data_IF_697569585365
#
_entry.id   IF_697569585365
#
_cell.length_a   1.000
_cell.length_b   1.000
_cell.length_c   1.000
_cell.angle_alpha   90.00
_cell.angle_beta   90.00
_cell.angle_gamma   90.00
#
_symmetry.space_group_name_H-M   'P 1'
#
loop_
_entity.id
_entity.type
_entity.pdbx_description
1 polymer ?
#
# COMPACT_ATOMS: atom_id res chain seq x y z
N UNK A 1 -14.28 -10.47 20.60
CA UNK A 1 -15.06 -10.10 19.43
C UNK A 1 -16.03 -11.39 18.43
N UNK A 2 -17.14 -10.96 18.30
CA UNK A 2 -17.95 -11.98 17.91
C UNK A 2 -17.36 -12.38 16.05
N UNK A 3 -17.10 -13.48 15.73
CA UNK A 3 -17.46 -13.61 14.73
C UNK A 3 -18.68 -13.28 13.95
N UNK A 4 -18.00 -12.37 12.66
CA UNK A 4 -19.25 -11.77 11.88
C UNK A 4 -20.63 -12.79 11.62
N UNK A 5 -21.48 -12.56 11.42
CA UNK A 5 -23.11 -13.36 11.96
C UNK A 5 -23.26 -13.90 10.04
N UNK A 6 -22.61 -13.88 9.05
CA UNK A 6 -22.51 -13.94 7.50
C UNK A 6 -21.37 -13.30 7.09
N UNK A 7 -20.97 -14.68 6.66
CA UNK A 7 -19.33 -14.38 5.33
C UNK A 7 -19.40 -14.34 4.55
N UNK A 8 -21.17 -14.71 3.88
CA UNK A 8 -21.55 -15.07 2.24
C UNK A 8 -20.98 -14.05 1.30
N UNK A 9 -21.04 -12.29 1.65
CA UNK A 9 -20.37 -11.75 1.07
C UNK A 9 -19.89 -11.35 0.40
N UNK A 10 -18.62 -11.18 1.06
CA UNK A 10 -17.50 -11.14 1.33
C UNK A 10 -16.94 -12.01 0.13
N UNK A 11 -16.74 -11.81 -1.03
CA UNK A 11 -15.38 -12.77 -2.21
C UNK A 11 -14.12 -12.17 -1.56
N UNK A 12 -13.45 -13.19 -1.03
CA UNK A 12 -11.46 -13.05 -1.02
C UNK A 12 -11.12 -13.55 -1.90
N UNK A 13 -10.47 -12.48 -2.21
CA UNK A 13 -9.11 -12.78 -3.55
C UNK A 13 -8.28 -14.16 -3.34
N UNK A 14 -8.07 -14.61 -4.13
CA UNK A 14 -6.90 -15.56 -3.65
C UNK A 14 -7.17 -16.88 -2.82
N UNK A 15 -8.39 -17.17 -2.48
CA UNK A 15 -9.13 -17.84 -1.11
C UNK A 15 -10.09 -18.72 -1.99
N UNK A 16 -9.90 -20.11 -1.72
CA UNK A 16 -10.97 -21.17 -1.87
C UNK A 16 -11.96 -20.72 -0.83
N UNK A 17 -13.14 -19.70 -1.17
CA UNK A 17 -14.11 -19.40 -0.50
C UNK A 17 -15.08 -20.03 0.21
N UNK A 18 -15.77 -21.12 -0.82
CA UNK A 18 -16.47 -22.49 -0.08
C UNK A 18 -15.87 -22.90 1.10
N UNK A 19 -14.04 -23.15 1.15
CA UNK A 19 -13.83 -23.89 2.32
C UNK A 19 -13.71 -23.29 3.22
N UNK A 20 -12.63 -21.75 3.45
CA UNK A 20 -12.71 -20.49 4.31
C UNK A 20 -13.61 -20.49 5.38
N UNK A 21 -14.80 -20.05 4.24
CA UNK A 21 -16.11 -19.85 5.30
C UNK A 21 -16.41 -20.89 6.06
N UNK A 22 -16.27 -22.17 5.88
CA UNK A 22 -16.70 -22.84 6.37
C UNK A 22 -16.13 -23.22 8.12
N UNK A 23 -14.16 -22.52 8.09
CA UNK A 23 -13.51 -22.52 8.91
C UNK A 23 -12.80 -21.73 8.88
N UNK A 24 -13.49 -20.11 9.33
CA UNK A 24 -12.91 -19.18 8.56
C UNK A 24 -11.71 -18.79 10.10
N UNK A 25 -10.76 -18.44 9.49
CA UNK A 25 -9.38 -17.72 10.13
C UNK A 25 -9.96 -16.42 10.31
N UNK A 26 -9.96 -15.72 11.41
CA UNK A 26 -10.60 -14.43 11.91
C UNK A 26 -9.28 -13.72 12.34
N UNK A 27 -8.47 -12.85 12.19
CA UNK A 27 -7.72 -11.61 12.54
C UNK A 27 -8.88 -10.93 13.40
N UNK A 28 -8.72 -10.37 14.91
CA UNK A 28 -9.15 -9.60 15.81
C UNK A 28 -8.39 -8.62 16.17
N UNK A 29 -6.88 -8.44 16.43
CA UNK A 29 -6.40 -7.51 16.63
C UNK A 29 -4.76 -8.34 15.89
N UNK A 30 -3.63 -6.97 16.46
CA UNK A 30 -2.37 -7.02 15.83
C UNK A 30 -1.30 -6.37 16.68
N UNK A 31 -0.29 -6.73 17.52
CA UNK A 31 0.99 -6.38 17.54
C UNK A 31 2.36 -6.75 17.22
N UNK A 32 3.22 -5.74 17.09
CA UNK A 32 4.54 -6.05 17.15
C UNK A 32 4.65 -6.94 15.74
N UNK A 33 5.10 -8.09 16.30
CA UNK A 33 5.17 -9.14 14.84
C UNK A 33 3.87 -10.30 15.28
N UNK A 34 2.97 -9.95 15.82
CA UNK A 34 1.71 -11.06 15.67
C UNK A 34 0.74 -10.36 15.51
N UNK A 35 -0.18 -11.40 14.81
CA UNK A 35 -1.37 -11.18 14.88
C UNK A 35 -2.18 -11.63 15.90
N UNK A 36 -3.54 -11.16 16.38
CA UNK A 36 -4.24 -12.18 17.21
C UNK A 36 -5.46 -12.88 16.90
N UNK A 37 -6.05 -13.85 16.84
CA UNK A 37 -6.82 -14.18 15.97
C UNK A 37 -8.10 -14.35 17.12
N UNK A 38 -9.47 -14.96 16.63
CA UNK A 38 -10.65 -14.33 17.51
C UNK A 38 -10.97 -15.52 18.28
N UNK A 39 -10.08 -16.46 18.02
CA UNK A 39 -9.77 -17.63 19.15
C UNK A 39 -8.28 -17.32 20.68
N UNK A 40 -8.28 -16.04 20.26
CA UNK A 40 -6.57 -15.67 21.30
C UNK A 40 -5.32 -16.45 20.79
N UNK A 41 -5.85 -16.60 20.07
CA UNK A 41 -4.05 -17.25 19.68
C UNK A 41 -3.10 -16.55 19.25
N UNK A 42 -1.97 -16.03 19.14
CA UNK A 42 -0.95 -15.03 19.32
C UNK A 42 -0.27 -16.01 17.79
N UNK A 43 -0.23 -15.08 16.49
CA UNK A 43 0.25 -15.93 14.94
C UNK A 43 1.04 -14.66 14.20
N UNK A 44 2.91 -15.61 14.21
CA UNK A 44 3.45 -14.83 13.93
C UNK A 44 3.09 -14.21 12.75
N UNK A 45 3.53 -12.71 12.39
CA UNK A 45 3.02 -12.43 11.27
C UNK A 45 4.63 -12.09 10.22
N UNK A 46 4.89 -13.20 10.04
CA UNK A 46 6.31 -13.02 8.72
C UNK A 46 6.42 -12.67 7.82
N UNK A 47 5.50 -12.11 6.86
CA UNK A 47 5.43 -11.67 5.89
C UNK A 47 5.07 -9.74 5.78
N UNK A 48 4.97 -9.29 7.02
CA UNK A 48 4.93 -7.94 7.50
C UNK A 48 3.47 -7.41 6.78
N UNK A 49 2.72 -8.42 7.16
CA UNK A 49 0.66 -8.12 6.36
C UNK A 49 1.07 -7.94 5.05
N UNK A 50 1.69 -8.99 4.30
CA UNK A 50 1.98 -8.93 3.03
C UNK A 50 2.59 -7.20 2.50
N UNK A 51 3.61 -6.81 3.11
CA UNK A 51 4.86 -6.06 3.13
C UNK A 51 3.94 -4.45 3.35
N UNK A 52 2.82 -4.77 4.09
CA UNK A 52 2.07 -3.51 4.54
C UNK A 52 2.64 -2.37 5.57
N UNK A 53 3.05 -3.69 6.53
CA UNK A 53 3.31 -3.43 8.03
C UNK A 53 4.77 -3.49 8.48
N UNK A 54 5.75 -3.19 7.52
CA UNK A 54 7.20 -3.58 7.74
C UNK A 54 8.14 -3.02 8.85
N UNK A 55 7.33 -1.82 9.79
CA UNK A 55 7.52 -1.37 10.88
C UNK A 55 6.88 -2.31 12.39
N UNK A 56 6.27 -3.00 11.49
CA UNK A 56 5.57 -3.75 13.29
C UNK A 56 4.12 -3.46 13.23
N UNK A 57 3.25 -4.07 13.85
CA UNK A 57 1.96 -3.34 13.81
C UNK A 57 1.99 -2.54 15.34
N UNK A 58 1.05 -1.87 15.45
CA UNK A 58 0.49 -0.81 16.11
C UNK A 58 1.76 0.30 17.15
N UNK A 59 2.11 0.53 16.18
CA UNK A 59 3.27 1.53 16.39
C UNK A 59 2.77 3.10 17.18
N UNK A 60 3.05 2.89 17.68
CA UNK A 60 2.48 4.30 18.94
C UNK A 60 2.79 6.09 17.79
N UNK A 61 3.77 5.96 17.70
CA UNK A 61 4.11 7.11 16.83
C UNK A 61 3.49 6.97 15.43
N UNK A 62 3.79 5.92 14.57
CA UNK A 62 2.92 6.05 13.69
C UNK A 62 1.45 6.16 13.75
N UNK A 63 0.78 5.53 14.21
CA UNK A 63 -0.94 5.77 14.77
C UNK A 63 -0.90 7.41 15.38
N UNK A 64 -0.07 7.91 16.18
CA UNK A 64 -0.29 9.52 16.60
C UNK A 64 0.19 10.33 15.27
N UNK A 65 0.69 10.42 14.47
CA UNK A 65 0.80 11.50 13.08
C UNK A 65 0.14 11.10 12.22
N UNK A 66 -0.58 9.66 12.27
CA UNK A 66 -1.73 9.51 11.04
C UNK A 66 -3.04 10.08 11.59
N UNK A 67 -3.12 10.42 13.03
CA UNK A 67 -4.20 10.38 13.92
C UNK A 67 -4.04 12.73 13.76
N UNK A 68 -3.00 12.59 14.24
CA UNK A 68 -2.57 14.06 14.25
C UNK A 68 -2.61 14.95 12.64
N UNK A 69 -2.56 14.04 11.42
CA UNK A 69 -2.53 14.52 9.94
C UNK A 69 -3.71 14.61 9.70
N UNK A 70 -4.59 13.35 10.18
CA UNK A 70 -5.96 13.14 9.52
C UNK A 70 -7.01 14.45 10.60
N UNK A 71 -6.87 14.81 11.46
CA UNK A 71 -7.42 15.80 12.34
C UNK A 71 -7.39 17.27 11.58
N UNK A 72 -6.25 17.74 10.93
CA UNK A 72 -5.82 18.68 10.68
C UNK A 72 -5.62 18.93 8.74
N UNK A 73 -5.60 17.68 8.03
CA UNK A 73 -6.34 17.72 6.59
C UNK A 73 -6.25 16.12 6.12
N UNK A 74 -6.90 15.48 6.12
CA UNK A 74 -7.44 14.11 5.58
C UNK A 74 -7.22 13.64 4.22
N UNK A 75 -8.00 14.30 3.19
CA UNK A 75 -7.44 14.84 1.97
C UNK A 75 -6.96 15.69 1.39
N UNK A 76 -6.73 15.59 0.41
CA UNK A 76 -6.14 16.96 -0.67
C UNK A 76 -5.98 15.98 -2.47
N UNK A 77 -6.97 16.36 -2.88
CA UNK A 77 -7.23 15.87 -4.70
C UNK A 77 -5.32 16.63 -5.35
N UNK A 78 -5.13 15.24 -5.53
CA UNK A 78 -3.75 15.57 -6.21
C UNK A 78 -3.73 16.06 -7.84
N UNK A 79 -4.63 17.00 -8.48
CA UNK A 79 -4.91 17.45 -9.56
C UNK A 79 -4.96 19.33 -9.07
N UNK A 80 -3.76 20.08 -9.41
CA UNK A 80 -3.97 20.87 -9.46
C UNK A 80 -3.47 21.61 -7.58
N UNK A 81 -3.64 20.75 -7.26
CA UNK A 81 -3.85 20.93 -5.48
C UNK A 81 -2.39 20.29 -4.85
N UNK A 82 -2.17 20.42 -4.14
CA UNK A 82 -0.93 19.62 -3.75
C UNK A 82 -1.16 19.85 -1.79
N UNK A 83 -0.54 18.11 -1.14
CA UNK A 83 -0.51 18.33 -0.03
C UNK A 83 0.93 18.18 0.15
N UNK A 84 1.58 18.90 1.31
CA UNK A 84 2.82 19.14 2.28
C UNK A 84 3.58 18.08 2.43
N UNK A 85 2.68 16.69 2.98
CA UNK A 85 2.93 15.89 3.11
C UNK A 85 3.81 14.88 2.37
N UNK A 86 3.01 15.22 0.64
CA UNK A 86 3.53 14.56 -0.36
C UNK A 86 4.93 15.17 -0.91
N UNK A 87 5.01 15.71 -1.03
CA UNK A 87 6.09 16.97 -1.43
C UNK A 87 7.52 16.58 0.04
N UNK A 88 7.07 16.89 1.22
CA UNK A 88 8.11 16.19 2.15
C UNK A 88 8.47 14.83 1.57
N UNK A 89 7.54 13.68 1.48
CA UNK A 89 7.90 12.44 1.42
C UNK A 89 8.76 12.29 0.09
N UNK A 90 8.45 13.15 -0.89
CA UNK A 90 9.15 13.06 -2.35
C UNK A 90 10.94 13.92 -2.36
N UNK A 91 10.90 14.33 -1.20
CA UNK A 91 12.17 15.20 -1.28
C UNK A 91 13.25 14.31 -0.26
N UNK A 92 12.28 13.23 0.41
CA UNK A 92 13.16 12.25 1.59
C UNK A 92 13.31 11.36 0.59
N UNK A 93 12.19 10.75 -0.29
CA UNK A 93 12.71 9.89 -1.21
C UNK A 93 13.61 9.82 -2.08
N UNK A 94 14.18 11.33 -2.94
CA UNK A 94 14.93 12.12 -3.46
C UNK A 94 16.18 11.61 -3.06
N UNK A 95 16.76 11.97 -1.80
CA UNK A 95 17.77 11.71 -1.23
C UNK A 95 18.03 10.23 -0.85
N UNK A 96 17.36 9.78 -1.21
CA UNK A 96 17.68 8.31 -0.74
C UNK A 96 17.91 7.04 -2.11
N UNK A 97 17.39 7.68 -3.06
CA UNK A 97 17.69 7.16 -4.61
C UNK A 97 19.28 7.34 -5.38
N UNK A 98 19.76 6.64 -6.04
CA UNK A 98 20.04 6.70 -6.61
C UNK A 98 20.58 8.02 -7.67
N UNK A 99 21.69 8.68 -7.75
CA UNK A 99 21.83 9.68 -8.44
C UNK A 99 21.43 10.12 -9.54
N UNK A 100 20.43 11.22 -10.10
CA UNK A 100 19.39 11.90 -11.09
C UNK A 100 18.26 11.79 -10.50
N UNK A 101 17.75 9.78 -10.38
CA UNK A 101 16.26 9.75 -9.57
C UNK A 101 15.54 10.78 -8.87
N UNK A 102 15.72 11.87 -8.89
CA UNK A 102 15.11 12.68 -8.50
C UNK A 102 13.60 13.51 -8.52
N UNK A 103 12.70 12.54 -9.22
CA UNK A 103 11.30 12.99 -9.38
C UNK A 103 10.65 11.57 -8.51
N UNK A 104 9.55 12.16 -7.84
CA UNK A 104 8.40 11.14 -7.91
C UNK A 104 7.19 10.90 -8.05
N UNK A 105 6.73 9.92 -8.44
CA UNK A 105 5.52 9.48 -8.76
C UNK A 105 4.97 8.85 -8.29
N UNK A 106 3.51 8.97 -7.14
CA UNK A 106 2.87 8.39 -6.66
C UNK A 106 1.78 7.34 -6.93
N UNK A 107 1.54 6.63 -6.35
CA UNK A 107 0.53 5.45 -7.19
C UNK A 107 -0.16 4.68 -5.70
N UNK A 108 -1.74 3.86 -5.95
CA UNK A 108 -2.19 2.93 -5.18
C UNK A 108 -1.63 2.09 -4.81
N UNK A 109 -1.08 1.27 -5.73
CA UNK A 109 -0.74 0.37 -6.05
C UNK A 109 0.71 -0.30 -6.37
N UNK A 110 1.58 -1.56 -6.64
CA UNK A 110 2.77 -1.93 -7.40
C UNK A 110 2.21 -1.66 -9.09
N UNK A 111 0.74 -2.34 -9.31
CA UNK A 111 0.63 -2.32 -10.40
C UNK A 111 0.06 -1.33 -11.34
N UNK A 112 -0.35 -0.02 -10.57
CA UNK A 112 -0.59 1.13 -10.90
C UNK A 112 0.91 1.48 -11.07
N UNK A 113 1.84 1.30 -10.66
CA UNK A 113 2.93 1.77 -10.58
C UNK A 113 4.19 1.25 -11.59
N UNK A 114 3.41 -0.13 -12.23
CA UNK A 114 4.30 -0.31 -13.17
C UNK A 114 3.48 0.00 -14.29
N UNK A 115 2.34 0.09 -14.42
CA UNK A 115 1.74 0.19 -15.67
C UNK A 115 1.95 1.81 -15.83
N UNK A 116 2.09 2.75 -15.15
CA UNK A 116 2.51 3.87 -15.38
C UNK A 116 3.65 4.10 -15.79
N UNK A 117 5.04 3.64 -15.10
CA UNK A 117 6.34 3.69 -15.14
C UNK A 117 6.22 3.07 -17.22
N UNK A 118 5.61 1.78 -17.62
CA UNK A 118 5.44 1.53 -18.76
C UNK A 118 5.41 2.61 -20.04
N UNK A 119 3.97 3.13 -19.53
CA UNK A 119 3.29 4.61 -20.56
C UNK A 119 4.29 5.41 -20.26
N UNK A 120 5.12 5.76 -19.09
CA UNK A 120 6.15 7.30 -19.04
C UNK A 120 7.21 6.66 -20.16
N UNK A 121 7.47 5.61 -19.91
CA UNK A 121 8.99 5.12 -20.90
C UNK A 121 8.59 5.03 -22.34
N UNK A 122 7.57 4.55 -22.65
CA UNK A 122 6.88 4.48 -23.91
C UNK A 122 6.78 6.49 -24.27
N UNK A 123 6.13 6.99 -23.65
CA UNK A 123 5.79 8.39 -23.90
C UNK A 123 7.20 9.12 -24.59
N UNK A 124 8.18 9.13 -23.00
CA UNK A 124 9.55 9.67 -23.24
C UNK A 124 10.52 9.55 -24.41
N UNK A 125 9.86 8.06 -25.17
CA UNK A 125 10.99 7.48 -26.66
C UNK A 125 10.01 8.38 -27.59
N UNK A 126 8.68 8.46 -27.44
CA UNK A 126 8.30 9.23 -28.41
C UNK A 126 8.33 10.74 -28.58
N UNK A 127 8.70 11.39 -27.17
CA UNK A 127 9.31 13.22 -27.15
C UNK A 127 10.46 12.89 -27.59
N UNK A 128 11.64 11.99 -27.40
CA UNK A 128 13.03 11.95 -28.07
C UNK A 128 12.84 11.74 -29.47
N UNK A 129 11.76 11.62 -30.29
CA UNK A 129 11.84 11.50 -31.49
C UNK A 129 11.54 9.82 -31.97
N UNK A 130 11.95 9.11 -30.93
CA UNK A 130 11.94 7.46 -31.15
C UNK A 130 10.83 6.81 -30.88
N UNK A 131 9.49 7.08 -31.96
CA UNK A 131 8.32 6.52 -31.87
C UNK A 131 8.32 4.94 -32.32
N UNK A 132 9.08 4.71 -32.88
CA UNK A 132 8.91 3.36 -33.33
C UNK A 132 9.19 2.50 -32.14
N UNK A 133 9.75 2.58 -31.02
CA UNK A 133 10.38 2.34 -30.09
C UNK A 133 9.20 2.23 -29.23
N UNK A 134 8.62 0.71 -29.32
CA UNK A 134 6.95 0.27 -28.90
C UNK A 134 7.10 -0.99 -28.05
N UNK A 135 8.01 -1.61 -28.67
CA UNK A 135 8.56 -2.93 -27.52
C UNK A 135 8.81 -2.94 -26.39
N UNK A 136 8.25 -3.69 -25.48
CA UNK A 136 8.56 -3.38 -23.83
C UNK A 136 9.50 -5.44 -23.74
N UNK A 137 10.24 -5.56 -23.26
CA UNK A 137 11.36 -6.92 -23.03
C UNK A 137 11.06 -6.91 -21.56
#
# INVERSE_FOLDING_TARGET
MNKPNNLEPLWMPFTPNKVFKKDPRIIVGAKDMHFISDDNREILDGTAGLWCVNAGHGRKKIQEAVNKQIENLDYSPPFQFGHPKQFELANRLAEIFPEGMNHVFFSNSGSEAVDSALKIALAYQRARGHSSKTRLI
#
